data_IF_496960737808
#
_entry.id   IF_496960737808
#
_cell.length_a   1.000
_cell.length_b   1.000
_cell.length_c   1.000
_cell.angle_alpha   90.00
_cell.angle_beta   90.00
_cell.angle_gamma   90.00
#
_symmetry.space_group_name_H-M   'P 1'
#
loop_
_entity.id
_entity.type
_entity.pdbx_description
1 polymer ?
#
# COMPACT_ATOMS: atom_id res chain seq x y z
N UNK A 1 -29.60 -16.28 16.45
CA UNK A 1 -29.82 -14.70 15.61
C UNK A 1 -29.25 -13.87 16.42
N UNK A 2 -30.21 -14.23 18.36
CA UNK A 2 -29.88 -13.05 19.26
C UNK A 2 -28.44 -12.78 19.42
N UNK A 3 -27.69 -13.70 19.71
CA UNK A 3 -26.58 -13.74 20.44
C UNK A 3 -25.37 -12.98 19.01
N UNK A 4 -26.03 -13.19 18.01
CA UNK A 4 -24.44 -12.94 16.99
C UNK A 4 -25.14 -11.24 16.85
N UNK A 5 -26.54 -10.84 16.65
CA UNK A 5 -26.78 -9.45 16.75
C UNK A 5 -25.92 -8.63 18.20
N UNK A 6 -25.95 -9.07 19.42
CA UNK A 6 -25.68 -8.87 20.68
C UNK A 6 -23.71 -8.53 20.08
N UNK A 7 -23.23 -9.52 19.94
CA UNK A 7 -21.87 -9.11 19.49
C UNK A 7 -21.52 -8.28 18.78
N UNK A 8 -22.47 -7.97 17.17
CA UNK A 8 -22.43 -6.60 16.59
C UNK A 8 -22.41 -5.47 17.34
N UNK A 9 -23.42 -5.49 18.09
CA UNK A 9 -23.71 -3.76 18.91
C UNK A 9 -22.48 -3.88 19.78
N UNK A 10 -21.98 -4.84 20.66
CA UNK A 10 -20.85 -4.71 21.52
C UNK A 10 -19.51 -4.34 20.78
N UNK A 11 -19.21 -4.87 19.95
CA UNK A 11 -18.10 -4.41 18.57
C UNK A 11 -18.68 -2.83 18.32
N UNK A 12 -19.63 -1.75 18.06
CA UNK A 12 -19.85 -0.79 18.05
C UNK A 12 -20.23 0.13 19.02
N UNK A 13 -19.76 -0.53 20.14
CA UNK A 13 -19.54 0.01 21.61
C UNK A 13 -18.42 0.37 21.62
N UNK A 14 -17.60 -0.14 21.02
CA UNK A 14 -16.11 -0.58 20.65
C UNK A 14 -15.17 -1.51 21.52
N UNK A 15 -16.09 -2.72 22.09
CA UNK A 15 -15.36 -3.75 22.90
C UNK A 15 -14.74 -4.52 21.03
N UNK A 16 -13.49 -5.13 22.09
CA UNK A 16 -12.29 -6.14 21.26
C UNK A 16 -13.46 -7.41 21.15
N UNK A 17 -12.69 -8.15 20.46
CA UNK A 17 -13.74 -9.54 20.44
C UNK A 17 -13.36 -10.45 21.17
N UNK A 18 -12.19 -10.32 22.30
CA UNK A 18 -11.79 -11.18 23.55
C UNK A 18 -12.59 -10.43 24.30
N UNK A 19 -12.78 -9.08 24.88
CA UNK A 19 -13.61 -8.48 25.63
C UNK A 19 -15.24 -8.67 25.51
N UNK A 20 -15.67 -8.83 24.27
CA UNK A 20 -16.92 -9.38 23.88
C UNK A 20 -17.34 -10.81 24.53
N UNK A 21 -16.04 -11.52 24.19
CA UNK A 21 -16.28 -13.19 24.31
C UNK A 21 -16.34 -13.27 25.62
N UNK A 22 -15.41 -12.46 26.98
CA UNK A 22 -15.93 -12.06 28.28
C UNK A 22 -16.98 -12.17 28.73
N UNK A 23 -18.02 -10.46 28.00
CA UNK A 23 -19.17 -10.43 28.34
C UNK A 23 -20.24 -11.36 28.11
N UNK A 24 -20.18 -11.96 27.01
CA UNK A 24 -21.25 -13.05 26.14
C UNK A 24 -21.00 -14.18 27.30
N UNK A 25 -19.80 -14.91 27.76
CA UNK A 25 -19.69 -16.21 28.27
C UNK A 25 -19.83 -16.94 27.44
N UNK A 26 -19.07 -16.76 26.44
CA UNK A 26 -19.15 -17.73 25.03
C UNK A 26 -17.49 -17.31 24.55
N UNK A 27 -16.59 -18.77 23.74
CA UNK A 27 -15.67 -18.49 23.31
C UNK A 27 -15.35 -17.74 22.36
N UNK A 28 -13.74 -17.17 22.04
CA UNK A 28 -13.27 -16.49 21.26
C UNK A 28 -14.03 -16.63 19.72
N UNK A 29 -13.45 -18.07 19.57
CA UNK A 29 -14.10 -18.74 18.48
C UNK A 29 -15.39 -18.15 17.70
N UNK A 30 -16.13 -18.45 18.73
CA UNK A 30 -17.82 -17.96 18.47
C UNK A 30 -17.74 -17.03 18.27
N UNK A 31 -17.29 -15.56 18.86
CA UNK A 31 -17.17 -14.13 18.32
C UNK A 31 -16.67 -14.17 17.03
N UNK A 32 -15.07 -14.71 16.41
CA UNK A 32 -14.63 -14.33 15.42
C UNK A 32 -15.71 -14.80 14.57
N UNK A 33 -16.10 -15.92 14.45
CA UNK A 33 -17.21 -16.38 13.26
C UNK A 33 -18.62 -15.99 12.77
N UNK A 34 -19.07 -15.00 14.73
CA UNK A 34 -19.98 -14.30 14.33
C UNK A 34 -20.22 -12.75 13.60
N UNK A 35 -18.65 -12.28 14.30
CA UNK A 35 -17.76 -11.27 13.24
C UNK A 35 -18.10 -11.31 12.07
N UNK A 36 -17.42 -12.31 11.21
CA UNK A 36 -16.97 -12.54 10.13
C UNK A 36 -18.71 -13.13 9.27
N UNK A 37 -19.23 -13.36 10.18
CA UNK A 37 -20.91 -13.11 9.50
C UNK A 37 -21.44 -12.54 8.68
N UNK A 38 -21.27 -11.50 10.60
CA UNK A 38 -21.82 -9.86 9.94
C UNK A 38 -21.42 -8.93 9.02
N UNK A 39 -20.15 -9.41 8.64
CA UNK A 39 -19.02 -8.51 7.85
C UNK A 39 -19.21 -9.49 6.53
N UNK A 40 -19.76 -10.10 6.40
CA UNK A 40 -19.94 -11.34 5.15
C UNK A 40 -21.80 -10.66 4.72
N UNK A 41 -22.29 -10.57 5.42
CA UNK A 41 -23.79 -9.85 5.11
C UNK A 41 -23.57 -8.44 5.30
N UNK A 42 -22.66 -7.76 5.14
CA UNK A 42 -22.73 -6.14 5.00
C UNK A 42 -23.11 -5.34 6.05
N UNK A 43 -23.39 -5.81 7.17
CA UNK A 43 -24.09 -5.31 8.47
C UNK A 43 -22.98 -4.76 9.63
N UNK A 44 -21.40 -5.18 9.06
CA UNK A 44 -20.79 -4.20 9.66
C UNK A 44 -18.98 -4.49 8.57
N UNK A 45 -18.19 -3.74 8.62
CA UNK A 45 -17.10 -3.35 8.22
C UNK A 45 -15.76 -3.96 9.13
N UNK A 46 -15.07 -4.33 8.34
CA UNK A 46 -13.47 -4.38 8.84
C UNK A 46 -12.93 -3.22 9.58
N UNK A 47 -13.09 -2.19 9.21
CA UNK A 47 -12.86 -0.84 10.02
C UNK A 47 -13.86 -0.79 11.47
N UNK A 48 -14.79 -1.44 11.47
CA UNK A 48 -15.92 -1.65 12.85
C UNK A 48 -15.08 -2.54 14.07
N UNK A 49 -14.29 -3.56 13.16
CA UNK A 49 -13.62 -4.29 14.23
C UNK A 49 -12.80 -3.73 14.71
N UNK A 50 -12.70 -3.75 16.43
CA UNK A 50 -12.05 -3.45 17.50
C UNK A 50 -10.73 -4.35 17.62
N UNK A 51 -9.88 -4.29 17.38
CA UNK A 51 -8.01 -5.20 17.28
C UNK A 51 -7.64 -4.16 18.19
N UNK A 52 -7.27 -5.03 18.86
CA UNK A 52 -5.83 -4.36 20.41
C UNK A 52 -4.82 -3.68 19.30
N UNK A 53 -4.21 -2.94 19.36
CA UNK A 53 -3.29 -2.26 18.72
C UNK A 53 -1.82 -2.98 18.29
N UNK A 54 -1.41 -3.79 19.47
CA UNK A 54 -0.34 -4.27 19.28
C UNK A 54 -0.77 -5.88 18.46
N UNK A 55 -1.56 -6.26 18.55
CA UNK A 55 -2.17 -7.50 17.94
C UNK A 55 -2.31 -7.47 16.70
N UNK A 56 -3.06 -5.90 16.62
CA UNK A 56 -3.23 -5.33 14.61
C UNK A 56 -2.09 -5.16 14.21
N UNK A 57 -0.96 -4.54 14.59
CA UNK A 57 0.48 -4.48 14.60
C UNK A 57 1.24 -5.39 13.60
N UNK A 58 1.13 -6.69 14.27
CA UNK A 58 1.91 -7.77 14.44
C UNK A 58 1.21 -8.08 13.59
N UNK A 59 -0.45 -9.04 12.72
CA UNK A 59 -0.22 -9.04 11.42
C UNK A 59 0.04 -7.97 10.42
N UNK A 60 -0.65 -6.91 10.77
CA UNK A 60 0.15 -6.05 9.49
C UNK A 60 1.10 -6.13 9.58
N UNK A 61 2.76 -5.54 10.25
CA UNK A 61 3.86 -6.57 9.83
C UNK A 61 4.04 -7.91 8.79
N UNK A 62 3.05 -8.54 9.40
CA UNK A 62 3.54 -9.68 8.99
C UNK A 62 3.04 -9.70 7.02
N UNK A 63 2.01 -9.29 6.86
CA UNK A 63 1.21 -9.17 6.06
C UNK A 63 2.33 -8.15 4.57
N UNK A 64 2.61 -7.16 5.81
CA UNK A 64 3.43 -6.27 4.88
C UNK A 64 5.12 -6.66 4.17
N UNK A 65 5.42 -7.52 5.20
CA UNK A 65 6.86 -8.20 4.84
C UNK A 65 6.65 -9.57 4.21
N UNK A 66 5.00 -9.61 3.87
CA UNK A 66 4.33 -10.95 2.80
C UNK A 66 5.32 -12.39 3.36
N UNK A 67 5.35 -12.53 4.61
CA UNK A 67 5.44 -13.57 5.33
C UNK A 67 4.24 -14.01 5.68
N UNK A 68 3.99 -15.32 5.96
CA UNK A 68 2.73 -16.31 6.47
C UNK A 68 2.41 -15.43 7.74
N UNK A 69 1.16 -14.80 7.90
CA UNK A 69 0.37 -14.82 8.91
C UNK A 69 0.40 -15.81 10.13
N UNK A 70 -0.11 -16.60 10.13
CA UNK A 70 0.60 -17.66 10.91
C UNK A 70 2.01 -18.21 11.99
N UNK A 71 2.88 -17.47 11.20
CA UNK A 71 4.23 -17.38 12.01
C UNK A 71 4.22 -16.65 12.71
N UNK A 72 3.47 -15.44 13.27
CA UNK A 72 3.53 -15.00 14.20
C UNK A 72 3.11 -15.52 15.55
N UNK A 73 2.39 -16.74 15.45
CA UNK A 73 1.72 -17.79 16.40
C UNK A 73 3.27 -18.37 17.06
N UNK A 74 4.12 -18.41 16.24
CA UNK A 74 5.55 -19.12 16.48
C UNK A 74 6.20 -18.34 17.71
N UNK A 75 6.86 -16.90 17.36
CA UNK A 75 7.38 -16.19 18.20
C UNK A 75 6.18 -15.16 19.24
N UNK A 76 4.67 -15.12 18.87
CA UNK A 76 4.11 -14.38 19.35
C UNK A 76 2.74 -15.33 20.07
N UNK A 77 3.04 -16.51 20.13
CA UNK A 77 1.26 -16.85 20.52
C UNK A 77 0.58 -16.59 21.70
N UNK A 78 1.51 -16.18 22.61
CA UNK A 78 1.25 -15.91 23.95
C UNK A 78 0.04 -14.06 23.80
N UNK A 79 0.42 -13.78 22.64
CA UNK A 79 -0.04 -12.07 22.75
C UNK A 79 -1.46 -12.29 21.58
N UNK A 80 -1.43 -13.56 20.67
CA UNK A 80 -2.50 -13.33 19.36
C UNK A 80 -2.86 -14.53 19.67
N UNK A 81 -4.22 -14.85 19.33
CA UNK A 81 -4.43 -16.21 18.59
C UNK A 81 -5.01 -16.51 17.44
N UNK A 82 -4.96 -17.89 16.74
CA UNK A 82 -5.45 -17.83 15.31
C UNK A 82 -6.39 -17.48 15.52
N UNK A 83 -7.29 -16.97 15.60
CA UNK A 83 -8.99 -16.84 15.74
C UNK A 83 -9.18 -15.62 15.07
N UNK A 84 -7.85 -14.99 16.20
CA UNK A 84 -7.72 -13.21 15.76
C UNK A 84 -7.07 -13.24 14.33
N UNK A 85 -6.14 -13.95 13.95
CA UNK A 85 -5.72 -13.85 12.80
C UNK A 85 -6.94 -14.16 11.37
N UNK A 86 -7.34 -15.33 12.12
CA UNK A 86 -8.27 -15.32 10.82
C UNK A 86 -9.30 -14.39 10.72
N UNK A 87 -9.90 -14.29 11.88
CA UNK A 87 -10.35 -12.87 11.67
C UNK A 87 -10.48 -11.60 10.73
N UNK A 88 -8.95 -11.33 11.46
CA UNK A 88 -8.52 -10.38 10.31
C UNK A 88 -8.39 -10.56 8.95
N UNK A 89 -7.99 -11.42 8.81
CA UNK A 89 -7.51 -12.05 7.34
C UNK A 89 -8.89 -12.31 6.14
N UNK A 90 -10.24 -12.80 7.31
CA UNK A 90 -11.51 -13.18 6.26
C UNK A 90 -12.35 -11.69 6.55
N UNK A 91 -11.72 -10.84 6.90
CA UNK A 91 -12.73 -9.40 7.35
C UNK A 91 -12.69 -8.21 6.36
N UNK A 92 -10.55 -8.66 6.03
CA UNK A 92 -9.99 -7.05 5.53
C UNK A 92 -10.70 -7.07 4.21
N UNK A 93 -10.33 -5.96 3.84
CA UNK A 93 -10.83 -5.61 2.36
C UNK A 93 -9.53 -5.97 1.53
N UNK A 94 -9.49 -6.76 0.55
CA UNK A 94 -7.83 -6.91 -0.16
C UNK A 94 -7.55 -5.79 -1.02
N UNK A 95 -8.49 -5.17 -1.28
CA UNK A 95 -8.38 -4.11 -2.29
C UNK A 95 -8.35 -2.84 -1.70
N UNK A 96 -8.38 -2.80 -0.48
CA UNK A 96 -8.00 -1.66 0.55
C UNK A 96 -6.44 -1.55 0.70
N UNK A 97 -6.23 -2.74 0.85
CA UNK A 97 -4.38 -3.16 1.35
C UNK A 97 -3.49 -3.17 -0.25
N UNK A 98 -4.26 -3.81 -1.36
CA UNK A 98 -3.27 -3.35 -2.48
C UNK A 98 -3.34 -1.94 -2.84
N UNK A 99 -4.54 -1.15 -2.74
CA UNK A 99 -4.33 0.07 -3.09
C UNK A 99 -3.57 0.97 -1.90
N UNK A 100 -3.71 0.73 -0.79
CA UNK A 100 -2.05 1.48 0.20
C UNK A 100 -0.71 1.14 -0.30
N UNK A 101 -0.62 -0.07 -0.86
CA UNK A 101 0.44 -0.31 -1.41
C UNK A 101 1.16 -0.03 -2.77
N UNK A 102 -0.10 0.33 -3.68
CA UNK A 102 0.29 1.44 -4.92
C UNK A 102 0.63 2.62 -4.07
N UNK A 103 -0.13 3.04 -3.41
CA UNK A 103 0.12 4.47 -3.33
C UNK A 103 1.33 4.45 -2.69
N UNK A 104 2.04 3.77 -1.75
CA UNK A 104 3.02 3.80 -1.19
C UNK A 104 4.30 3.80 -2.37
N UNK A 105 4.20 3.10 -3.13
CA UNK A 105 5.33 2.92 -4.15
C UNK A 105 5.12 4.05 -5.34
N UNK A 106 3.84 4.34 -5.21
CA UNK A 106 3.97 5.89 -6.38
C UNK A 106 4.71 7.57 -5.32
N UNK A 107 4.28 7.57 -3.94
CA UNK A 107 5.13 8.33 -3.56
C UNK A 107 6.51 7.71 -3.35
N UNK A 108 6.83 6.65 -3.50
CA UNK A 108 8.22 6.51 -3.15
C UNK A 108 9.26 6.73 -4.52
N UNK A 109 8.67 6.54 -5.46
CA UNK A 109 8.81 6.77 -6.88
C UNK A 109 8.84 8.02 -6.87
N UNK A 110 7.90 8.79 -6.91
CA UNK A 110 7.77 10.54 -6.89
C UNK A 110 8.95 11.16 -6.02
N UNK A 111 9.15 10.80 -4.72
CA UNK A 111 10.41 11.19 -4.04
C UNK A 111 11.59 10.39 -4.64
N UNK A 112 11.92 9.49 -5.39
CA UNK A 112 13.21 9.12 -6.12
C UNK A 112 13.82 9.81 -7.31
N UNK A 113 12.18 10.34 -8.14
CA UNK A 113 12.62 10.64 -9.53
C UNK A 113 13.24 11.99 -9.06
N UNK A 114 12.21 13.29 -7.94
CA UNK A 114 12.80 14.21 -7.94
C UNK A 114 14.14 14.74 -7.64
N UNK A 115 14.26 13.71 -6.35
CA UNK A 115 15.85 13.72 -5.82
C UNK A 115 16.90 13.49 -7.06
N UNK A 116 16.57 12.05 -7.63
CA UNK A 116 17.86 11.62 -8.57
C UNK A 116 17.89 13.01 -9.84
N UNK A 117 16.60 13.13 -10.17
CA UNK A 117 16.67 14.28 -11.10
C UNK A 117 17.31 15.80 -10.58
N UNK A 118 17.11 16.13 -9.48
CA UNK A 118 17.90 17.34 -8.51
C UNK A 118 19.52 17.17 -8.99
N UNK A 119 19.72 15.83 -8.20
CA UNK A 119 20.80 15.40 -8.03
C UNK A 119 22.06 15.81 -9.50
N UNK A 120 21.00 15.69 -10.62
CA UNK A 120 22.08 14.87 -11.76
C UNK A 120 21.65 16.16 -12.68
N UNK A 121 20.37 17.18 -12.51
CA UNK A 121 20.81 18.74 -13.17
C UNK A 121 20.48 19.76 -12.34
N UNK A 122 20.51 19.33 -11.39
CA UNK A 122 20.61 20.96 -10.21
C UNK A 122 19.30 21.44 -10.50
N UNK A 123 19.52 22.90 -10.38
CA UNK A 123 17.83 23.72 -10.83
C UNK A 123 17.23 23.76 -12.06
N UNK A 124 18.11 22.98 -12.91
CA UNK A 124 17.89 22.57 -14.60
C UNK A 124 16.95 21.29 -14.13
N UNK A 125 16.47 20.52 -13.31
CA UNK A 125 15.91 19.23 -12.98
C UNK A 125 14.61 19.17 -13.47
N UNK A 126 13.35 20.25 -13.91
CA UNK A 126 12.60 19.85 -14.14
C UNK A 126 12.58 20.17 -15.66
N UNK A 127 13.05 21.08 -16.57
CA UNK A 127 13.51 20.98 -17.73
C UNK A 127 14.34 19.79 -18.47
N UNK A 128 15.80 19.58 -18.20
CA UNK A 128 16.02 18.62 -18.78
C UNK A 128 16.00 17.60 -18.23
N UNK A 129 15.17 17.21 -17.31
CA UNK A 129 14.79 15.45 -16.75
C UNK A 129 13.87 15.14 -17.09
N UNK A 130 12.74 16.39 -17.17
CA UNK A 130 11.48 15.90 -16.91
C UNK A 130 11.24 15.73 -19.03
N UNK A 131 10.17 14.89 -19.31
CA UNK A 131 9.87 14.87 -20.99
C UNK A 131 8.75 16.07 -21.10
N UNK A 132 9.01 16.60 -21.82
CA UNK A 132 8.19 18.13 -22.70
C UNK A 132 6.98 17.94 -22.52
N UNK A 133 6.37 16.76 -23.02
CA UNK A 133 4.74 16.07 -23.08
C UNK A 133 4.51 16.04 -21.75
N UNK A 134 5.16 15.47 -20.38
CA UNK A 134 4.96 15.82 -19.36
C UNK A 134 4.79 16.92 -18.86
N UNK A 135 5.91 17.62 -18.58
CA UNK A 135 5.59 18.95 -18.58
C UNK A 135 4.56 19.73 -18.48
N UNK A 136 3.85 19.69 -19.84
CA UNK A 136 2.76 20.73 -20.53
C UNK A 136 1.70 19.57 -20.03
N UNK A 137 1.22 18.53 -19.64
CA UNK A 137 0.11 17.86 -19.10
C UNK A 137 -0.09 18.37 -17.42
N UNK A 138 1.83 17.90 -16.71
CA UNK A 138 1.60 18.75 -15.35
C UNK A 138 1.11 20.19 -15.21
N UNK A 139 1.48 21.26 -16.28
CA UNK A 139 0.67 22.11 -16.21
C UNK A 139 -0.60 22.41 -16.56
N UNK A 140 -0.96 21.54 -17.55
CA UNK A 140 -2.80 21.52 -17.79
C UNK A 140 -3.88 21.59 -16.44
N UNK A 141 -2.98 20.26 -15.82
CA UNK A 141 -3.49 19.33 -14.81
C UNK A 141 -3.55 20.45 -13.87
N UNK A 142 -2.41 21.09 -13.30
CA UNK A 142 -2.66 22.46 -12.69
C UNK A 142 -3.57 23.77 -12.85
N UNK A 143 -4.00 23.99 -13.94
CA UNK A 143 -4.34 24.94 -14.78
C UNK A 143 -5.85 24.86 -14.15
N UNK A 144 -6.04 23.53 -14.44
CA UNK A 144 -7.53 22.82 -13.95
C UNK A 144 -8.24 22.13 -12.42
N UNK A 145 -7.06 22.46 -11.58
CA UNK A 145 -7.25 22.23 -10.28
C UNK A 145 -7.39 23.52 -9.47
N UNK A 146 -9.39 22.80 -9.06
CA UNK A 146 -9.56 24.80 -8.20
C UNK A 146 -8.88 25.19 -6.77
N UNK A 147 -7.77 24.38 -6.54
CA UNK A 147 -6.79 24.70 -5.27
C UNK A 147 -5.78 24.26 -5.92
N UNK A 148 -5.10 24.88 -6.54
CA UNK A 148 -3.66 24.25 -7.55
C UNK A 148 -2.51 24.53 -6.39
N UNK A 149 -1.33 23.24 -7.03
CA UNK A 149 -0.11 23.32 -5.39
C UNK A 149 1.02 23.90 -6.61
N UNK A 150 1.76 24.48 -5.94
CA UNK A 150 3.08 25.58 -6.64
C UNK A 150 3.30 24.68 -7.16
N UNK A 151 4.03 23.57 -6.61
CA UNK A 151 4.97 22.71 -7.81
C UNK A 151 4.16 22.02 -9.21
N UNK A 152 4.30 21.77 -9.89
CA UNK A 152 3.94 21.20 -11.79
C UNK A 152 4.19 19.81 -11.41
N UNK A 153 5.35 19.61 -10.35
CA UNK A 153 5.54 17.59 -10.72
C UNK A 153 4.47 17.44 -9.74
N UNK A 154 3.92 17.92 -8.36
CA UNK A 154 3.22 17.03 -7.79
C UNK A 154 1.95 16.45 -9.09
N UNK A 155 1.90 17.01 -10.01
CA UNK A 155 0.89 16.42 -11.32
C UNK A 155 0.90 15.14 -12.06
N UNK A 156 2.41 14.93 -11.88
CA UNK A 156 2.80 13.44 -12.40
C UNK A 156 1.67 12.39 -11.90
N UNK A 157 1.60 11.91 -13.27
CA UNK A 157 0.93 10.71 -12.69
C UNK A 157 2.01 9.47 -12.70
N UNK A 158 1.46 8.16 -12.33
CA UNK A 158 2.46 7.14 -12.59
C UNK A 158 3.14 6.35 -13.75
N UNK A 159 2.54 6.89 -14.87
CA UNK A 159 2.75 6.04 -16.11
C UNK A 159 3.54 7.39 -16.48
N UNK A 160 3.55 8.88 -16.26
CA UNK A 160 4.89 9.16 -16.11
C UNK A 160 6.29 9.14 -15.41
N UNK A 161 5.63 8.43 -14.10
CA UNK A 161 7.41 8.66 -13.61
C UNK A 161 7.77 7.60 -14.42
N UNK A 162 7.26 6.64 -15.11
CA UNK A 162 7.72 5.23 -15.97
C UNK A 162 8.49 6.07 -16.83
N UNK A 163 7.79 6.82 -17.60
CA UNK A 163 8.27 7.53 -19.12
C UNK A 163 9.79 8.72 -18.18
N UNK A 164 9.62 9.08 -18.01
CA UNK A 164 10.98 10.22 -17.11
C UNK A 164 12.02 8.99 -16.44
N UNK A 165 12.06 7.86 -15.90
CA UNK A 165 12.66 7.20 -15.63
C UNK A 165 13.34 6.74 -16.91
N UNK A 166 12.72 6.38 -17.95
CA UNK A 166 13.14 5.21 -19.44
C UNK A 166 13.83 6.69 -19.90
N UNK A 167 13.48 7.46 -20.16
CA UNK A 167 14.32 9.32 -20.84
C UNK A 167 16.19 9.43 -20.05
N UNK A 168 15.88 9.19 -18.46
CA UNK A 168 17.23 9.61 -18.16
C UNK A 168 17.48 8.02 -17.27
N UNK A 169 17.62 6.65 -18.04
CA UNK A 169 17.96 5.67 -17.63
C UNK A 169 19.28 5.66 -17.55
N UNK A 170 20.38 6.44 -18.10
CA UNK A 170 21.68 6.78 -17.68
C UNK A 170 21.65 6.94 -16.38
N UNK A 171 20.88 7.72 -15.94
CA UNK A 171 21.13 8.44 -14.45
C UNK A 171 20.55 7.36 -13.55
N UNK A 172 18.89 6.86 -13.93
CA UNK A 172 18.12 5.71 -12.96
C UNK A 172 19.08 4.80 -12.59
N UNK A 173 20.04 3.94 -13.59
CA UNK A 173 20.49 3.23 -13.62
C UNK A 173 21.63 3.00 -12.18
N UNK A 174 22.18 4.24 -11.90
CA UNK A 174 23.13 3.96 -10.77
C UNK A 174 22.18 4.48 -9.63
N UNK A 175 21.13 5.16 -9.69
CA UNK A 175 20.51 5.23 -8.84
C UNK A 175 19.48 4.36 -8.28
N UNK A 176 19.28 3.23 -8.87
CA UNK A 176 18.29 1.98 -8.35
C UNK A 176 18.92 0.95 -7.65
N UNK A 177 18.23 0.27 -6.77
CA UNK A 177 19.01 -1.09 -6.92
C UNK A 177 19.11 -1.77 -7.49
N UNK A 178 20.35 -2.82 -7.53
CA UNK A 178 20.63 -4.02 -8.27
C UNK A 178 19.44 -4.33 -9.06
N UNK A 179 18.75 -5.20 -8.48
CA UNK A 179 17.63 -6.11 -9.14
C UNK A 179 17.13 -5.05 -10.14
N UNK A 180 16.58 -3.78 -10.07
CA UNK A 180 15.91 -2.84 -10.76
C UNK A 180 17.29 -2.24 -12.09
N UNK A 181 17.97 -1.94 -11.36
CA UNK A 181 19.10 -0.97 -12.43
C UNK A 181 19.67 -2.04 -13.59
N UNK A 182 19.91 -2.95 -13.24
CA UNK A 182 20.34 -4.48 -14.12
C UNK A 182 20.03 -4.69 -15.47
N UNK A 183 17.99 -4.37 -15.06
CA UNK A 183 17.81 -4.52 -16.58
C UNK A 183 16.97 -3.31 -16.85
N UNK A 184 17.02 -2.61 -17.74
CA UNK A 184 16.08 -1.59 -17.76
C UNK A 184 14.46 -2.06 -18.88
N UNK A 185 15.11 -2.97 -19.58
CA UNK A 185 13.46 -3.03 -20.16
C UNK A 185 12.09 -4.35 -19.06
N UNK A 186 13.10 -5.20 -18.44
CA UNK A 186 12.67 -5.87 -17.16
C UNK A 186 11.97 -4.61 -16.14
N UNK A 187 12.51 -3.65 -15.66
CA UNK A 187 11.83 -2.61 -14.87
C UNK A 187 11.45 -2.00 -15.50
N UNK A 188 10.98 -1.23 -16.62
CA UNK A 188 10.09 -0.75 -17.13
C UNK A 188 8.55 -1.06 -17.69
N UNK A 189 8.99 -2.84 -17.68
CA UNK A 189 7.98 -4.00 -17.73
C UNK A 189 7.39 -3.73 -16.13
N UNK A 190 7.99 -3.70 -15.52
CA UNK A 190 7.75 -3.75 -13.80
C UNK A 190 6.49 -2.74 -13.62
N UNK A 191 7.32 -1.28 -14.01
CA UNK A 191 6.24 -0.19 -13.48
C UNK A 191 5.22 -0.16 -14.53
N UNK A 192 5.06 -0.82 -15.60
CA UNK A 192 3.73 -0.79 -16.74
C UNK A 192 3.12 -1.39 -16.00
N UNK A 193 3.51 -2.67 -15.78
CA UNK A 193 2.57 -3.74 -14.68
C UNK A 193 1.83 -2.60 -13.56
N UNK A 194 2.55 -2.28 -12.91
CA UNK A 194 1.89 -1.29 -11.44
C UNK A 194 1.12 -0.33 -12.07
N UNK A 195 1.21 0.23 -13.02
CA UNK A 195 0.32 1.18 -13.82
C UNK A 195 -1.09 0.32 -14.18
N UNK A 196 -0.69 -0.66 -14.80
CA UNK A 196 -2.33 -1.44 -14.68
C UNK A 196 -2.73 -2.03 -13.91
N UNK A 197 -1.52 -2.04 -12.83
CA UNK A 197 -2.87 -2.65 -11.61
C UNK A 197 -3.38 -1.55 -10.84
N UNK A 198 -2.50 0.01 -10.71
CA UNK A 198 -3.37 1.05 -10.19
C UNK A 198 -4.34 1.42 -10.78
N UNK A 199 -4.73 1.40 -11.90
CA UNK A 199 -5.78 1.86 -12.61
C UNK A 199 -7.16 0.56 -13.06
N UNK A 200 -6.84 -0.84 -12.12
CA UNK A 200 -7.23 -1.61 -12.04
C UNK A 200 -8.26 -1.11 -10.47
N UNK A 201 -6.91 -0.57 -9.88
CA UNK A 201 -8.01 -0.44 -8.36
C UNK A 201 -8.52 1.04 -8.47
N UNK A 202 -8.03 2.00 -9.19
CA UNK A 202 -8.57 3.41 -9.31
C UNK A 202 -10.17 3.15 -10.08
N UNK A 203 -10.37 2.45 -10.71
CA UNK A 203 -11.60 2.07 -11.47
C UNK A 203 -12.45 0.91 -10.78
N UNK A 204 -13.88 1.26 -10.05
CA UNK A 204 -14.03 0.44 -9.21
C UNK A 204 -15.25 -1.27 -9.78
N UNK A 205 -15.42 -0.25 -11.27
CA UNK A 205 -16.38 -1.32 -11.76
C UNK A 205 -15.48 -2.38 -12.62
N UNK A 206 -13.85 -2.55 -12.71
CA UNK A 206 -12.94 -3.18 -12.94
C UNK A 206 -12.68 -4.30 -12.00
N UNK A 207 -13.11 -5.80 -12.52
CA UNK A 207 -12.85 -6.25 -11.57
C UNK A 207 -11.22 -6.75 -11.42
N UNK A 208 -11.15 -6.81 -10.17
CA UNK A 208 -9.49 -7.32 -10.04
C UNK A 208 -9.31 -9.13 -9.76
N UNK A 209 -8.81 -9.29 -10.97
CA UNK A 209 -9.41 -10.66 -11.28
C UNK A 209 -8.16 -11.72 -10.85
N UNK A 210 -7.24 -11.30 -10.39
CA UNK A 210 -5.72 -11.49 -9.96
C UNK A 210 -4.92 -11.22 -8.69
N UNK A 211 -6.08 -10.37 -7.55
CA UNK A 211 -5.71 -9.93 -6.47
C UNK A 211 -4.23 -10.47 -5.72
N UNK A 212 -4.04 -11.89 -5.51
CA UNK A 212 -2.89 -12.11 -4.65
C UNK A 212 -1.91 -12.16 -5.12
N UNK A 213 -1.52 -12.43 -6.48
CA UNK A 213 -0.65 -11.73 -7.56
C UNK A 213 -0.48 -10.47 -7.62
N UNK A 214 -1.45 -9.98 -7.99
CA UNK A 214 -0.84 -8.54 -8.19
C UNK A 214 -0.36 -7.67 -6.64
N UNK A 215 -0.61 -8.24 -5.47
CA UNK A 215 -0.27 -7.74 -4.15
C UNK A 215 1.14 -8.19 -4.27
N UNK A 216 1.52 -9.76 -4.43
CA UNK A 216 2.54 -10.32 -4.26
C UNK A 216 4.16 -9.42 -4.94
N UNK A 217 3.35 -9.10 -6.44
CA UNK A 217 4.02 -8.65 -7.43
C UNK A 217 4.35 -7.14 -6.82
N UNK A 218 3.64 -6.23 -6.12
CA UNK A 218 3.51 -4.54 -5.69
C UNK A 218 4.75 -5.13 -4.66
N UNK A 219 4.22 -5.80 -3.49
CA UNK A 219 5.04 -6.45 -2.45
C UNK A 219 6.35 -6.35 -3.01
N UNK A 220 7.06 -7.29 -4.25
CA UNK A 220 8.37 -7.31 -4.10
C UNK A 220 8.88 -6.58 -4.76
N UNK A 221 8.25 -5.61 -6.08
CA UNK A 221 8.86 -4.42 -6.00
C UNK A 221 9.28 -3.85 -5.40
N UNK A 222 8.32 -3.46 -3.96
CA UNK A 222 8.51 -2.36 -2.86
C UNK A 222 9.35 -2.73 -1.95
N UNK A 223 9.87 -4.44 -2.24
CA UNK A 223 11.42 -5.36 -1.23
C UNK A 223 12.67 -4.60 -1.96
N UNK A 224 12.56 -4.49 -3.15
CA UNK A 224 13.17 -4.73 -4.20
C UNK A 224 14.09 -2.91 -3.99
N UNK A 225 12.95 -1.82 -3.56
CA UNK A 225 13.27 -0.86 -3.23
C UNK A 225 13.48 -0.62 -1.35
N UNK A 226 12.95 -1.44 -0.71
CA UNK A 226 14.00 -0.93 0.66
C UNK A 226 15.28 -0.42 0.79
N UNK A 227 16.05 -1.41 0.11
CA UNK A 227 17.43 -0.80 0.15
C UNK A 227 17.68 0.91 -0.10
N UNK A 228 16.58 1.53 -1.41
CA UNK A 228 17.19 3.35 -1.18
C UNK A 228 16.06 3.58 -0.25
N UNK A 229 15.05 3.28 0.49
CA UNK A 229 13.85 3.84 1.33
C UNK A 229 15.16 4.63 2.07
N UNK A 230 16.50 4.09 3.15
CA UNK A 230 16.37 4.29 4.03
C UNK A 230 17.27 5.91 3.59
N UNK A 231 18.12 5.18 2.11
CA UNK A 231 18.84 6.57 1.35
C UNK A 231 18.02 7.63 1.44
N UNK A 232 16.62 7.46 0.22
CA UNK A 232 15.98 8.35 0.72
C UNK A 232 15.44 9.65 1.92
N UNK A 233 15.15 8.56 3.05
CA UNK A 233 14.83 9.01 4.59
C UNK A 233 16.06 9.69 4.87
N UNK A 234 17.26 9.28 4.68
CA UNK A 234 18.56 9.79 5.54
C UNK A 234 19.45 11.00 4.98
N UNK A 235 18.75 11.10 3.66
CA UNK A 235 19.91 12.11 2.83
C UNK A 235 19.20 13.35 2.95
N UNK A 236 20.03 13.93 3.66
CA UNK A 236 19.49 15.50 3.73
C UNK A 236 20.01 16.47 3.15
N UNK A 237 18.46 16.91 2.40
CA UNK A 237 18.87 18.16 1.12
C UNK A 237 20.07 19.04 1.98
N UNK A 238 21.41 18.57 1.53
CA UNK A 238 22.25 20.01 1.14
C UNK A 238 21.91 20.80 0.85
N UNK A 239 21.71 21.57 1.39
CA UNK A 239 21.42 23.11 1.04
C UNK A 239 22.44 24.11 0.57
#
# INVERSE_FOLDING_TARGET
>A
MARRNDAGRYLLEGLTPEQIAGRMGISLVSVCQYLCTLVGEGKLQHADIAFNIAQRHLIEAAIRNGTDAYRILDEHGHRISRDLIDLYLLTRDPRSDLYALICEIEVLLHRLVKQTLTAAYGNGWWREGIPELTRKNCQLRKEEDKTPLDDPYRYTTFIELKLIIEKNWSVFSIALPKPLSANKPNTLQMLQNLNGIRNQIMHPVKEIIEYESNYRFARKFLADFDHLRWRIDHVRPTF
#
